data_IF_511231021341
#
_entry.id   IF_511231021341
#
_cell.length_a   1.000
_cell.length_b   1.000
_cell.length_c   1.000
_cell.angle_alpha   90.00
_cell.angle_beta   90.00
_cell.angle_gamma   90.00
#
_symmetry.space_group_name_H-M   'P 1'
#
loop_
_entity.id
_entity.type
_entity.pdbx_description
1 polymer ?
#
# COMPACT_ATOMS: atom_id res chain seq x y z
N UNK A 1 26.84 -17.85 22.38
CA UNK A 1 26.39 -16.99 21.60
C UNK A 1 27.44 -16.54 20.37
N UNK A 2 27.25 -16.83 19.66
CA UNK A 2 28.19 -17.02 18.37
C UNK A 2 28.49 -15.51 18.09
N UNK A 3 30.24 -15.49 17.57
CA UNK A 3 30.45 -14.05 17.39
C UNK A 3 30.07 -13.51 15.91
N UNK A 4 29.41 -14.68 15.35
CA UNK A 4 28.78 -13.78 13.99
C UNK A 4 27.47 -13.43 14.23
N UNK A 5 26.61 -13.69 15.38
CA UNK A 5 25.54 -12.88 15.71
C UNK A 5 25.71 -11.67 16.39
N UNK A 6 27.07 -11.39 16.80
CA UNK A 6 27.58 -9.94 17.54
C UNK A 6 27.76 -9.20 15.96
N UNK A 7 27.96 -9.64 15.33
CA UNK A 7 28.94 -8.75 14.30
C UNK A 7 27.77 -7.94 13.31
N UNK A 8 26.60 -9.03 13.33
CA UNK A 8 24.76 -8.65 12.43
C UNK A 8 24.37 -7.87 13.07
N UNK A 9 23.99 -7.61 14.47
CA UNK A 9 23.78 -6.92 15.38
C UNK A 9 24.43 -5.65 15.59
N UNK A 10 25.89 -5.67 15.49
CA UNK A 10 26.78 -4.05 15.06
C UNK A 10 26.57 -3.84 14.02
N UNK A 11 26.18 -4.10 12.87
CA UNK A 11 25.54 -3.62 11.67
C UNK A 11 24.38 -3.02 11.53
N UNK A 12 23.50 -3.37 12.29
CA UNK A 12 22.25 -3.20 12.49
C UNK A 12 21.59 -2.94 13.53
N UNK A 13 21.22 -1.99 14.40
CA UNK A 13 20.53 -1.26 15.16
C UNK A 13 19.33 -0.92 15.20
N UNK A 14 17.62 -1.71 15.68
CA UNK A 14 16.92 -1.08 15.39
C UNK A 14 16.56 0.15 16.07
N UNK A 15 17.13 0.33 17.23
CA UNK A 15 16.85 1.34 17.69
C UNK A 15 17.38 2.67 16.80
N UNK A 16 18.41 2.75 16.14
CA UNK A 16 18.53 3.63 15.58
C UNK A 16 17.79 4.13 14.50
N UNK A 17 17.38 2.85 13.85
CA UNK A 17 16.64 2.86 12.56
C UNK A 17 15.55 3.01 13.20
N UNK A 18 15.04 3.16 14.31
CA UNK A 18 13.84 3.97 15.06
C UNK A 18 13.29 5.02 14.92
N UNK A 19 15.39 5.79 15.42
CA UNK A 19 15.07 7.11 15.23
C UNK A 19 15.06 8.09 14.09
N UNK A 20 15.52 7.21 13.17
CA UNK A 20 15.38 7.95 11.85
C UNK A 20 14.03 7.59 11.22
N UNK A 21 13.20 6.58 11.41
CA UNK A 21 11.94 6.40 11.29
C UNK A 21 11.19 7.88 11.73
N UNK A 22 11.38 7.91 12.90
CA UNK A 22 10.60 9.03 13.75
C UNK A 22 10.23 10.33 13.04
N UNK A 23 11.79 10.72 12.79
CA UNK A 23 11.98 11.57 12.00
C UNK A 23 11.39 12.12 10.44
N UNK A 24 11.55 10.67 9.65
CA UNK A 24 11.25 10.92 8.39
C UNK A 24 10.45 9.47 7.72
N UNK A 25 9.76 8.80 8.19
CA UNK A 25 9.87 7.52 7.95
C UNK A 25 10.48 6.53 7.07
N UNK A 26 11.52 6.98 7.16
CA UNK A 26 13.05 6.34 6.44
C UNK A 26 14.00 6.01 7.30
N UNK A 27 14.47 4.84 7.04
CA UNK A 27 15.70 4.86 7.56
C UNK A 27 17.07 4.14 7.21
N UNK A 28 18.47 4.31 7.16
CA UNK A 28 19.30 4.35 6.01
C UNK A 28 20.11 3.28 6.74
N UNK A 29 20.50 2.22 7.16
CA UNK A 29 21.20 1.65 8.40
C UNK A 29 22.30 0.16 7.28
N UNK A 30 23.82 0.73 7.85
CA UNK A 30 24.62 0.43 7.26
C UNK A 30 25.05 0.57 5.96
N UNK A 31 24.61 1.54 5.36
CA UNK A 31 24.16 2.31 3.49
C UNK A 31 24.71 3.63 3.82
N UNK A 32 24.66 4.22 2.83
CA UNK A 32 25.25 5.43 2.91
C UNK A 32 23.54 5.86 2.34
N UNK A 33 23.42 7.35 2.89
CA UNK A 33 21.87 8.02 2.86
C UNK A 33 21.70 8.78 1.54
N UNK A 34 20.98 8.53 1.01
CA UNK A 34 20.17 9.00 -0.55
C UNK A 34 19.02 9.65 -0.23
N UNK A 35 19.04 11.50 -0.41
CA UNK A 35 18.49 12.05 0.05
C UNK A 35 17.27 12.35 -1.04
N UNK A 36 17.34 11.58 -2.45
CA UNK A 36 16.73 11.62 -3.30
C UNK A 36 15.18 10.15 -3.30
N UNK A 37 16.64 9.44 -2.90
CA UNK A 37 15.54 8.07 -2.48
C UNK A 37 14.46 8.08 -1.26
N UNK A 38 15.10 8.55 -0.13
CA UNK A 38 14.44 9.31 0.65
C UNK A 38 13.18 10.04 0.75
N UNK A 39 12.95 10.87 -0.97
CA UNK A 39 11.83 11.63 -0.82
C UNK A 39 11.07 10.46 -1.57
N UNK A 40 11.89 9.80 -2.41
CA UNK A 40 10.97 8.94 -3.24
C UNK A 40 9.80 8.06 -2.25
N UNK A 41 10.92 7.38 -1.41
CA UNK A 41 9.75 6.66 -0.29
C UNK A 41 8.88 7.13 0.32
N UNK A 42 9.31 8.75 0.64
CA UNK A 42 8.18 9.57 1.59
C UNK A 42 6.62 9.80 0.92
N UNK A 43 7.25 9.88 -0.32
CA UNK A 43 6.13 10.27 -1.28
C UNK A 43 5.48 8.86 -1.32
N UNK A 44 5.33 7.45 -1.00
CA UNK A 44 4.72 6.65 -1.57
C UNK A 44 3.95 6.16 0.00
N UNK A 45 4.53 6.31 1.13
CA UNK A 45 4.65 5.63 2.45
C UNK A 45 3.55 6.40 3.21
N UNK A 46 2.11 5.26 3.06
CA UNK A 46 1.32 6.08 3.99
C UNK A 46 1.50 6.57 5.89
N UNK A 47 0.59 6.90 7.01
CA UNK A 47 0.29 7.10 7.79
C UNK A 47 0.61 5.70 9.22
N UNK A 48 1.81 5.56 9.15
CA UNK A 48 2.14 4.43 10.30
C UNK A 48 3.13 3.53 9.68
N UNK A 49 3.52 3.89 8.33
CA UNK A 49 4.13 3.07 7.43
C UNK A 49 5.77 3.36 7.32
N UNK A 50 6.85 2.34 7.47
CA UNK A 50 8.07 2.87 7.38
C UNK A 50 8.80 2.13 6.88
N UNK A 51 9.91 2.74 6.34
CA UNK A 51 10.86 1.92 5.14
C UNK A 51 12.19 2.02 6.03
N UNK A 52 13.49 0.86 6.25
CA UNK A 52 14.61 0.68 6.25
C UNK A 52 15.41 0.32 4.87
N UNK A 53 16.57 0.86 4.40
CA UNK A 53 17.23 0.51 3.88
C UNK A 53 18.56 0.16 4.35
N UNK A 54 18.86 -0.93 3.97
CA UNK A 54 20.38 -1.27 4.60
C UNK A 54 21.42 -1.74 3.11
N UNK A 55 22.41 -1.54 3.41
CA UNK A 55 23.13 -2.66 2.64
C UNK A 55 23.18 -4.07 2.39
N UNK A 56 22.70 -4.73 3.25
CA UNK A 56 22.77 -6.06 3.28
C UNK A 56 23.32 -6.46 4.77
N UNK A 57 23.81 -7.85 4.69
CA UNK A 57 24.23 -8.70 5.85
C UNK A 57 23.49 -9.17 7.41
N UNK A 58 22.04 -8.58 6.55
CA UNK A 58 21.08 -9.15 7.75
C UNK A 58 20.80 -10.85 7.08
N UNK A 59 21.02 -11.89 8.30
CA UNK A 59 20.66 -12.92 8.40
C UNK A 59 18.87 -13.33 8.19
N UNK A 60 18.70 -12.80 8.57
CA UNK A 60 17.00 -13.01 9.04
C UNK A 60 16.47 -11.70 9.26
N UNK A 61 15.84 -10.99 7.90
CA UNK A 61 15.59 -9.42 8.49
C UNK A 61 14.28 -9.40 8.48
N UNK A 62 13.27 -10.38 8.74
CA UNK A 62 11.71 -10.46 9.07
C UNK A 62 12.31 -10.26 11.25
N UNK A 63 12.90 -10.84 11.10
CA UNK A 63 13.20 -10.81 12.77
C UNK A 63 13.68 -9.15 13.29
N UNK A 64 14.43 -8.63 12.13
CA UNK A 64 14.93 -7.69 11.97
C UNK A 64 14.31 -6.07 12.13
N UNK A 65 12.89 -6.85 11.39
CA UNK A 65 11.96 -5.71 11.44
C UNK A 65 11.01 -6.16 12.00
N UNK A 66 10.65 -6.91 12.85
CA UNK A 66 10.02 -7.02 13.83
C UNK A 66 10.55 -6.37 15.24
N UNK A 67 11.90 -6.28 15.08
CA UNK A 67 12.71 -5.97 16.44
C UNK A 67 12.45 -4.03 16.08
N UNK A 68 12.42 -3.73 15.02
CA UNK A 68 12.35 -2.02 14.64
C UNK A 68 10.85 -2.00 15.09
N UNK A 69 9.90 -2.37 14.56
CA UNK A 69 8.28 -2.54 14.54
C UNK A 69 8.07 -2.45 16.16
N UNK A 70 8.55 -3.05 16.87
CA UNK A 70 8.70 -3.43 18.58
C UNK A 70 9.16 -2.13 19.40
N UNK A 71 10.14 -1.40 18.65
CA UNK A 71 10.71 0.02 19.52
C UNK A 71 10.17 1.39 18.37
N UNK A 72 9.96 1.53 17.33
CA UNK A 72 9.40 2.22 16.65
C UNK A 72 7.92 3.11 16.62
N UNK A 73 7.77 3.51 17.80
CA UNK A 73 6.62 4.26 18.28
C UNK A 73 5.45 4.58 16.79
N UNK A 74 4.46 4.60 16.88
CA UNK A 74 3.49 5.13 15.57
C UNK A 74 4.07 4.42 14.38
N UNK A 75 4.49 3.64 14.32
CA UNK A 75 4.10 2.56 12.75
C UNK A 75 3.79 1.51 13.52
N UNK A 76 3.19 0.91 12.56
CA UNK A 76 1.99 -0.30 12.12
C UNK A 76 3.17 -1.13 11.31
N UNK A 77 3.35 -0.83 10.16
CA UNK A 77 3.92 -1.56 9.42
C UNK A 77 5.77 -0.88 9.00
N UNK A 78 6.12 -1.96 9.29
CA UNK A 78 7.95 -1.93 8.88
C UNK A 78 8.23 -2.92 7.97
N UNK A 79 8.80 -2.32 6.74
CA UNK A 79 9.44 -2.76 5.87
C UNK A 79 11.17 -2.69 5.85
N UNK A 80 11.79 -4.10 5.12
CA UNK A 80 13.11 -3.89 5.73
C UNK A 80 13.48 -4.04 4.03
N UNK A 81 14.27 -3.43 3.14
CA UNK A 81 14.87 -3.76 1.63
C UNK A 81 16.40 -3.56 1.73
N UNK A 82 16.80 -4.94 1.22
CA UNK A 82 18.33 -4.68 0.91
C UNK A 82 18.10 -4.46 -0.79
N UNK A 83 19.61 -4.84 -0.66
CA UNK A 83 19.59 -4.73 -2.82
C UNK A 83 19.04 -5.74 -3.05
N UNK A 84 18.94 -7.16 -2.77
CA UNK A 84 18.28 -8.59 -3.11
C UNK A 84 17.10 -8.85 -3.07
N UNK A 85 16.64 -8.00 -1.75
CA UNK A 85 15.32 -8.94 -1.30
C UNK A 85 14.51 -7.39 -0.12
N UNK A 86 13.73 -7.78 0.30
CA UNK A 86 12.78 -7.09 0.96
C UNK A 86 11.64 -8.07 1.98
N UNK A 87 11.74 -8.11 3.11
CA UNK A 87 10.53 -8.05 3.48
C UNK A 87 9.75 -7.20 4.72
N UNK A 88 8.64 -7.61 5.28
CA UNK A 88 7.85 -6.17 5.65
C UNK A 88 6.91 -7.50 7.12
N UNK A 89 6.86 -6.59 7.95
CA UNK A 89 6.12 -6.81 9.45
C UNK A 89 4.90 -6.15 9.27
N UNK A 90 3.76 -5.96 9.92
CA UNK A 90 2.67 -5.25 9.67
C UNK A 90 2.03 -5.99 11.21
N UNK A 91 1.48 -5.00 11.88
CA UNK A 91 0.48 -5.68 13.02
C UNK A 91 -1.25 -5.47 12.21
N UNK A 92 -1.38 -4.16 11.58
CA UNK A 92 -2.61 -4.26 10.91
C UNK A 92 -3.01 -4.81 9.36
N UNK A 93 -2.39 -5.18 8.84
CA UNK A 93 -2.42 -5.64 7.75
C UNK A 93 -2.18 -7.69 7.75
N UNK A 94 -2.89 -8.53 7.94
CA UNK A 94 -2.89 -9.69 7.83
C UNK A 94 -2.01 -10.75 7.15
N UNK A 95 -1.36 -11.88 7.82
CA UNK A 95 -0.33 -12.35 7.23
C UNK A 95 -0.69 -12.71 5.42
N UNK A 96 -1.66 -13.34 5.16
CA UNK A 96 -2.06 -12.96 3.62
C UNK A 96 -1.63 -12.22 2.39
N UNK A 97 -2.47 -11.03 3.32
CA UNK A 97 -1.91 -9.99 1.95
C UNK A 97 -0.53 -9.37 1.88
N UNK A 98 0.27 -9.33 3.05
CA UNK A 98 1.49 -9.34 3.12
C UNK A 98 1.95 -10.44 2.56
N UNK A 99 2.05 -11.97 2.45
CA UNK A 99 2.60 -12.92 1.69
C UNK A 99 2.18 -12.52 0.25
N UNK A 100 0.78 -11.74 0.01
CA UNK A 100 0.86 -11.95 -1.84
C UNK A 100 1.42 -10.52 -2.28
N UNK A 101 1.95 -9.48 -1.85
CA UNK A 101 2.53 -8.65 -1.85
C UNK A 101 4.09 -8.65 -2.03
N UNK A 102 4.79 -9.32 -1.63
CA UNK A 102 5.85 -10.11 -1.24
C UNK A 102 6.75 -10.38 -2.32
N UNK A 103 6.19 -10.65 -3.75
CA UNK A 103 7.09 -10.73 -5.00
C UNK A 103 7.25 -9.10 -5.42
N UNK A 104 7.08 -8.49 -4.78
CA UNK A 104 6.83 -6.48 -5.47
C UNK A 104 8.71 -6.26 -4.46
N UNK A 105 8.73 -6.53 -3.78
CA UNK A 105 10.26 -6.30 -2.43
C UNK A 105 11.25 -7.61 -3.44
N UNK A 106 11.15 -7.98 -4.14
CA UNK A 106 11.88 -9.14 -5.01
C UNK A 106 12.82 -8.41 -6.07
N UNK A 107 12.14 -7.06 -6.35
CA UNK A 107 12.67 -6.69 -7.42
C UNK A 107 14.11 -5.60 -7.37
N UNK A 108 15.42 -6.34 -8.31
CA UNK A 108 16.24 -5.50 -8.00
C UNK A 108 16.70 -3.80 -8.43
N UNK A 109 17.31 -3.24 -7.77
CA UNK A 109 17.57 -1.75 -8.00
C UNK A 109 16.50 -0.86 -8.13
N UNK A 110 15.31 -1.28 -8.22
CA UNK A 110 14.36 -0.43 -7.66
C UNK A 110 13.75 -0.44 -6.11
N UNK A 111 14.17 0.37 -5.36
CA UNK A 111 13.36 0.29 -3.93
C UNK A 111 12.54 1.30 -4.15
N UNK A 112 11.88 2.54 -4.29
CA UNK A 112 10.67 3.24 -4.38
C UNK A 112 9.80 2.47 -4.67
N UNK A 113 9.99 1.79 -6.31
CA UNK A 113 8.93 1.21 -6.89
C UNK A 113 8.37 0.16 -6.88
N UNK A 114 9.90 -0.89 -6.06
CA UNK A 114 9.38 -2.25 -5.52
C UNK A 114 8.24 -1.46 -3.78
N UNK A 115 8.61 -0.66 -3.21
CA UNK A 115 7.98 -0.33 -1.85
C UNK A 115 6.50 -0.17 -2.53
N UNK A 116 6.38 0.64 -3.62
CA UNK A 116 4.86 1.78 -3.95
C UNK A 116 4.21 0.45 -4.32
N UNK A 117 4.76 -0.20 -4.97
CA UNK A 117 4.11 -1.93 -5.56
C UNK A 117 3.41 -2.39 -4.75
N UNK A 118 4.30 -3.31 -3.40
CA UNK A 118 4.20 -3.91 -2.26
C UNK A 118 2.82 -3.29 -1.52
N UNK A 119 3.26 -1.81 -0.78
CA UNK A 119 2.26 -1.08 -0.22
C UNK A 119 0.84 -1.14 -1.37
N UNK A 120 0.74 -0.78 -2.94
CA UNK A 120 -0.48 -0.80 -3.37
C UNK A 120 -0.71 -2.84 -3.66
N UNK A 121 -0.32 -3.47 -3.73
CA UNK A 121 -0.49 -4.47 -3.48
C UNK A 121 -1.45 -4.98 -2.02
N UNK A 122 -0.69 -4.69 -1.06
CA UNK A 122 -1.25 -4.38 0.18
C UNK A 122 -2.50 -3.91 0.82
N UNK A 123 -2.49 -2.59 0.21
CA UNK A 123 -3.45 -1.77 -0.01
C UNK A 123 -4.80 -2.01 -0.57
N UNK A 124 -4.53 -3.30 -1.62
CA UNK A 124 -5.61 -4.17 -2.20
C UNK A 124 -7.06 -3.26 -2.04
N UNK A 125 -7.25 -2.50 -2.97
CA UNK A 125 -8.80 -2.17 -3.39
C UNK A 125 -9.60 -2.49 -2.64
N UNK A 126 -9.88 -1.48 -1.45
CA UNK A 126 -11.40 -1.59 -0.87
C UNK A 126 -12.39 -0.83 -2.07
N UNK A 127 -12.80 -1.88 -2.63
CA UNK A 127 -13.84 -1.53 -3.54
C UNK A 127 -15.41 -0.34 -2.76
N UNK A 128 -15.68 0.87 -2.50
CA UNK A 128 -16.27 1.24 -2.12
C UNK A 128 -17.65 0.65 -2.38
N UNK A 129 -18.19 -0.18 -1.59
CA UNK A 129 -19.12 -1.10 -1.92
C UNK A 129 -20.79 -0.03 -1.98
N UNK A 130 -20.81 0.74 -0.81
CA UNK A 130 -21.70 1.59 -0.99
C UNK A 130 -21.56 2.42 -2.15
N UNK A 131 -21.18 3.09 -2.35
CA UNK A 131 -20.56 4.22 -3.67
C UNK A 131 -21.07 3.24 -5.16
N UNK A 132 -20.64 2.08 -5.48
CA UNK A 132 -20.76 1.14 -6.01
C UNK A 132 -22.63 0.83 -6.33
N UNK A 133 -22.83 0.44 -5.35
CA UNK A 133 -24.15 0.20 -5.30
C UNK A 133 -25.92 1.86 -5.02
N UNK A 134 -24.84 2.67 -4.40
CA UNK A 134 -25.23 3.56 -5.19
C UNK A 134 -25.78 4.21 -6.65
N UNK A 135 -24.53 3.99 -7.41
CA UNK A 135 -24.33 4.72 -8.76
C UNK A 135 -25.25 3.25 -9.32
N UNK A 136 -25.12 1.94 -9.23
CA UNK A 136 -26.12 0.83 -9.48
C UNK A 136 -27.75 1.36 -9.46
N UNK A 137 -28.15 1.66 -8.05
CA UNK A 137 -29.24 2.36 -8.08
C UNK A 137 -29.63 3.47 -8.97
N UNK A 138 -28.63 4.30 -8.67
CA UNK A 138 -29.12 5.67 -9.86
C UNK A 138 -29.33 5.62 -11.23
N UNK A 139 -28.41 4.62 -11.95
CA UNK A 139 -28.64 4.14 -13.20
C UNK A 139 -29.65 3.61 -13.32
N UNK A 140 -30.32 2.20 -12.53
CA UNK A 140 -31.72 1.52 -12.97
C UNK A 140 -32.63 2.46 -12.32
N UNK A 141 -32.91 3.97 -11.95
CA UNK A 141 -33.96 4.76 -11.41
C UNK A 141 -34.13 5.70 -12.87
N UNK A 142 -32.67 5.66 -13.63
CA UNK A 142 -32.67 6.56 -14.75
C UNK A 142 -33.12 5.94 -15.86
N UNK A 143 -32.93 4.47 -15.97
CA UNK A 143 -33.59 3.54 -16.75
C UNK A 143 -35.23 3.48 -16.82
N UNK A 144 -35.73 3.21 -15.29
CA UNK A 144 -36.70 3.12 -15.17
C UNK A 144 -38.06 4.53 -15.36
N UNK A 145 -37.11 5.85 -15.46
CA UNK A 145 -37.66 7.00 -15.51
C UNK A 145 -37.61 7.34 -16.56
N UNK A 146 -36.51 7.12 -17.79
CA UNK A 146 -36.61 7.06 -19.46
C UNK A 146 -37.63 6.14 -20.08
N UNK A 147 -37.69 5.01 -19.62
CA UNK A 147 -38.41 4.36 -19.92
C UNK A 147 -40.35 4.81 -20.01
N UNK A 148 -40.17 5.48 -18.90
CA UNK A 148 -41.32 5.55 -18.65
C UNK A 148 -42.27 7.03 -19.43
N UNK A 149 -41.13 7.83 -19.40
CA UNK A 149 -41.03 9.55 -20.11
C UNK A 149 -41.62 8.80 -22.17
N UNK A 150 -40.81 7.62 -22.61
CA UNK A 150 -40.85 7.40 -23.92
C UNK A 150 -42.34 6.44 -24.28
N UNK A 151 -42.79 5.44 -23.00
CA UNK A 151 -43.93 5.54 -23.20
C UNK A 151 -45.37 6.59 -23.61
N UNK A 152 -45.06 7.41 -22.26
CA UNK A 152 -46.44 8.74 -22.05
C UNK A 152 -45.92 9.35 -23.82
N UNK A 153 -44.73 9.91 -24.27
CA UNK A 153 -44.57 10.34 -25.39
C UNK A 153 -45.19 9.41 -26.75
N UNK A 154 -45.34 8.21 -26.85
CA UNK A 154 -45.95 7.02 -27.45
C UNK A 154 -47.50 7.38 -27.60
N UNK A 155 -47.86 7.51 -26.38
CA UNK A 155 -49.69 7.74 -26.21
C UNK A 155 -50.07 9.48 -26.93
N UNK A 156 -49.66 10.09 -26.74
CA UNK A 156 -49.77 11.54 -26.89
C UNK A 156 -49.63 12.04 -28.36
N UNK A 157 -48.16 10.94 -29.00
CA UNK A 157 -48.35 10.88 -30.80
C UNK A 157 -49.21 10.38 -31.38
N UNK A 158 -49.82 9.06 -30.21
CA UNK A 158 -50.68 8.23 -31.10
C UNK A 158 -52.28 8.94 -31.04
N UNK A 159 -52.75 9.94 -29.67
CA UNK A 159 -54.14 10.61 -30.07
C UNK A 159 -54.07 11.51 -31.17
N UNK A 160 -52.80 12.52 -31.59
CA UNK A 160 -53.01 13.82 -32.01
C UNK A 160 -52.91 12.64 -33.73
N UNK A 161 -53.09 12.03 -34.40
CA UNK A 161 -53.04 11.15 -35.62
C UNK A 161 -54.58 10.39 -36.04
N UNK A 162 -55.57 10.38 -34.72
CA UNK A 162 -56.92 10.19 -34.72
C UNK A 162 -57.61 11.69 -34.93
N UNK A 163 -57.00 12.63 -34.44
CA UNK A 163 -57.54 13.88 -34.87
C UNK A 163 -57.53 14.73 -35.90
N UNK A 164 -56.71 14.29 -37.01
CA UNK A 164 -56.93 14.70 -37.99
C UNK A 164 -56.55 13.81 -39.44
N UNK A 165 -58.01 13.00 -38.84
CA UNK A 165 -59.00 12.04 -39.96
C UNK A 165 -59.94 12.43 -40.29
#
# INVERSE_FOLDING_TARGET
MDARHARVKAMFDAKDAAAQLSEDSVAFVGTEEDAQLARELQDVLGEGEGVVITGGGINEPRNAAQDVLNVAEGFETIIIRTPERGTAVSDVHTRVAIESAHGQLSAPGDFAGSVAGFLGDMHGFTVPWLALTVAVVVVAAAFIVWTWISIKDSDLTGIKKVSER
#
